data_IF_810653096873
#
_entry.id   IF_810653096873
#
_cell.length_a   1.000
_cell.length_b   1.000
_cell.length_c   1.000
_cell.angle_alpha   90.00
_cell.angle_beta   90.00
_cell.angle_gamma   90.00
#
_symmetry.space_group_name_H-M   'P 1'
#
loop_
_entity.id
_entity.type
_entity.pdbx_description
1 polymer ?
#
# COMPACT_ATOMS: atom_id res chain seq x y z
N UNK A 1 6.22 -6.42 49.74
CA UNK A 1 6.73 -4.85 49.32
C UNK A 1 7.36 -4.72 48.10
N UNK A 2 8.55 -5.03 47.88
CA UNK A 2 8.73 -4.84 46.42
C UNK A 2 8.18 -5.03 45.26
N UNK A 3 8.38 -6.43 45.22
CA UNK A 3 7.48 -7.08 43.94
C UNK A 3 5.99 -6.52 43.98
N UNK A 4 5.45 -6.25 44.55
CA UNK A 4 4.11 -5.81 44.48
C UNK A 4 4.25 -4.37 44.03
N UNK A 5 5.30 -3.64 43.99
CA UNK A 5 5.28 -2.67 43.60
C UNK A 5 6.30 -2.50 42.11
N UNK A 6 6.89 -3.63 42.29
CA UNK A 6 7.82 -3.75 40.62
C UNK A 6 6.44 -4.00 39.68
N UNK A 7 5.63 -5.25 39.83
CA UNK A 7 4.44 -5.00 39.45
C UNK A 7 3.63 -4.30 39.03
N UNK A 8 3.05 -3.25 39.88
CA UNK A 8 2.11 -2.11 39.79
C UNK A 8 3.31 -0.94 38.48
N UNK A 9 4.02 -0.87 38.26
CA UNK A 9 4.87 -0.45 37.49
C UNK A 9 4.82 -0.55 36.14
N UNK A 10 5.37 -2.35 35.60
CA UNK A 10 4.72 -2.74 34.65
C UNK A 10 3.26 -2.46 33.92
N UNK A 11 2.36 -2.30 34.70
CA UNK A 11 0.93 -2.43 34.29
C UNK A 11 0.76 -0.93 33.80
N UNK A 12 1.66 0.07 34.12
CA UNK A 12 1.86 1.60 33.68
C UNK A 12 2.10 1.46 32.16
N UNK A 13 3.34 1.02 32.16
CA UNK A 13 3.62 0.88 30.74
C UNK A 13 3.35 0.36 29.18
N UNK A 14 2.11 0.14 29.97
CA UNK A 14 0.72 -0.40 28.71
C UNK A 14 -0.11 0.35 27.85
N UNK A 15 0.66 1.72 27.69
CA UNK A 15 -0.09 3.28 27.15
C UNK A 15 -0.18 2.69 25.53
N UNK A 16 -1.00 2.43 25.10
CA UNK A 16 -1.52 1.58 23.80
C UNK A 16 -1.65 3.19 22.78
N UNK A 17 -0.32 3.80 22.08
CA UNK A 17 -0.77 4.33 21.37
C UNK A 17 -1.77 4.32 20.54
N UNK A 18 -2.70 5.76 20.33
CA UNK A 18 -3.26 5.53 19.01
C UNK A 18 -2.73 5.55 17.81
N UNK A 19 -2.22 4.77 17.08
CA UNK A 19 -1.97 5.00 16.06
C UNK A 19 -2.82 4.97 14.79
N UNK A 20 -2.79 6.25 14.34
CA UNK A 20 -3.91 6.68 13.40
C UNK A 20 -3.25 6.22 12.42
N UNK A 21 -4.00 5.79 11.43
CA UNK A 21 -3.62 5.81 9.69
C UNK A 21 -3.16 7.03 9.15
N UNK A 22 -1.78 7.08 9.21
CA UNK A 22 -1.55 8.24 7.85
C UNK A 22 -1.82 8.54 6.94
N UNK A 23 -1.71 9.54 6.16
CA UNK A 23 -2.45 9.57 4.32
C UNK A 23 -1.58 8.87 3.75
N UNK A 24 -2.31 8.49 2.45
CA UNK A 24 -1.81 7.62 1.73
C UNK A 24 -1.32 8.69 0.64
N UNK A 25 0.22 8.35 0.58
CA UNK A 25 0.89 9.13 -0.47
C UNK A 25 0.37 9.05 -1.88
N UNK A 26 0.38 10.62 -2.62
CA UNK A 26 -0.48 10.69 -3.75
C UNK A 26 0.46 11.19 -4.29
N UNK A 27 0.72 10.72 -5.69
CA UNK A 27 1.26 11.00 -7.11
C UNK A 27 0.49 11.67 -8.04
N UNK A 28 0.74 12.46 -8.81
CA UNK A 28 -0.08 13.24 -10.07
C UNK A 28 0.50 12.51 -11.29
N UNK A 29 -0.60 12.52 -12.44
CA UNK A 29 -0.53 12.43 -13.40
C UNK A 29 1.09 12.60 -14.42
N UNK A 30 1.44 13.47 -13.83
CA UNK A 30 2.50 14.19 -14.94
C UNK A 30 4.06 13.52 -13.99
N UNK A 31 4.04 13.62 -12.71
CA UNK A 31 4.70 13.21 -11.62
C UNK A 31 4.66 11.62 -12.26
N UNK A 32 4.03 10.69 -12.65
CA UNK A 32 3.84 9.28 -12.83
C UNK A 32 4.54 9.16 -14.52
N UNK A 33 4.25 10.23 -14.83
CA UNK A 33 4.76 10.12 -16.15
C UNK A 33 6.19 10.21 -16.65
N UNK A 34 6.67 10.98 -15.80
CA UNK A 34 8.73 11.18 -15.90
C UNK A 34 8.77 10.05 -14.94
N UNK A 35 8.29 9.10 -14.25
CA UNK A 35 8.77 7.62 -13.68
C UNK A 35 8.49 6.47 -14.59
N UNK A 36 7.54 6.68 -15.67
CA UNK A 36 7.36 6.13 -16.79
C UNK A 36 8.42 5.07 -17.68
N UNK A 37 9.02 4.08 -17.28
CA UNK A 37 10.20 3.41 -18.21
C UNK A 37 11.46 2.80 -17.13
N UNK A 38 11.28 3.13 -15.66
CA UNK A 38 12.13 2.92 -15.02
C UNK A 38 11.92 1.74 -14.26
N UNK A 39 12.92 1.13 -13.96
CA UNK A 39 12.98 -0.33 -13.42
C UNK A 39 12.84 -0.60 -12.00
N UNK A 40 12.75 0.68 -11.48
CA UNK A 40 12.31 0.97 -9.72
C UNK A 40 10.87 0.96 -9.80
N UNK A 41 9.87 1.45 -10.83
CA UNK A 41 8.75 1.58 -11.25
C UNK A 41 7.43 0.37 -11.43
N UNK A 42 6.86 0.16 -10.36
CA UNK A 42 5.78 -1.28 -10.79
C UNK A 42 4.31 -0.05 -10.76
N UNK A 43 3.57 0.14 -11.76
CA UNK A 43 2.40 0.32 -11.66
C UNK A 43 1.30 -0.61 -11.70
N UNK A 44 0.47 -0.76 -11.39
CA UNK A 44 -0.36 -1.66 -10.70
C UNK A 44 -1.81 -1.21 -10.77
N UNK A 45 -2.54 -1.85 -11.80
CA UNK A 45 -4.19 -1.29 -12.34
C UNK A 45 -4.76 -2.42 -11.37
N UNK A 46 -5.59 -1.67 -10.36
CA UNK A 46 -6.80 -2.64 -9.28
C UNK A 46 -8.20 -2.00 -9.39
N UNK A 47 -7.88 -1.52 -10.64
CA UNK A 47 -9.29 -1.39 -11.47
C UNK A 47 -10.44 -2.51 -11.26
N UNK A 48 -11.95 -2.20 -10.61
CA UNK A 48 -12.63 -3.26 -10.13
C UNK A 48 -13.75 -3.53 -11.28
N UNK A 49 -14.14 -4.88 -11.90
CA UNK A 49 -15.52 -4.88 -12.48
C UNK A 49 -15.81 -4.36 -13.67
N UNK A 50 -16.38 -3.61 -13.97
CA UNK A 50 -16.90 -2.96 -16.04
C UNK A 50 -15.28 -1.74 -15.86
N UNK A 51 -14.92 -0.85 -14.67
CA UNK A 51 -13.69 -0.17 -14.83
C UNK A 51 -12.43 -0.48 -15.83
N UNK A 52 -12.29 -2.40 -15.30
CA UNK A 52 -11.66 -2.88 -15.95
C UNK A 52 -11.91 -3.61 -17.42
N UNK A 53 -12.99 -4.37 -17.29
CA UNK A 53 -13.68 -5.04 -18.47
C UNK A 53 -13.86 -4.26 -19.80
N UNK A 54 -14.34 -3.31 -19.36
CA UNK A 54 -14.88 -2.37 -20.87
C UNK A 54 -13.63 -1.14 -21.03
N UNK A 55 -12.51 -1.50 -20.55
CA UNK A 55 -11.71 -0.40 -20.37
C UNK A 55 -10.83 -1.01 -22.16
N UNK A 56 -10.85 0.22 -22.84
CA UNK A 56 -10.11 -0.03 -24.15
C UNK A 56 -8.43 0.17 -24.02
N UNK A 57 -8.32 0.54 -22.59
CA UNK A 57 -6.43 1.22 -22.83
C UNK A 57 -6.07 1.31 -20.79
N UNK A 58 -4.58 0.79 -21.06
CA UNK A 58 -4.27 1.02 -19.39
C UNK A 58 -2.69 1.67 -19.49
N UNK A 59 -2.56 2.52 -18.25
CA UNK A 59 -1.67 2.99 -17.93
C UNK A 59 -0.13 1.68 -18.33
N UNK A 60 0.58 2.69 -19.62
CA UNK A 60 1.60 1.43 -20.35
C UNK A 60 2.66 1.04 -19.37
N UNK A 61 2.81 -0.29 -19.10
CA UNK A 61 4.19 -0.95 -18.21
C UNK A 61 3.16 -1.75 -17.20
N UNK A 62 1.59 -1.03 -16.70
CA UNK A 62 0.80 -1.69 -15.49
C UNK A 62 0.66 -3.19 -15.69
N UNK A 63 0.82 -3.57 -14.39
CA UNK A 63 -0.02 -5.01 -14.08
C UNK A 63 -0.98 -4.95 -13.25
N UNK A 64 -1.93 -5.98 -13.85
CA UNK A 64 -3.36 -6.43 -13.41
C UNK A 64 -3.32 -6.98 -12.19
N UNK A 65 -3.86 -6.99 -10.98
CA UNK A 65 -3.85 -7.32 -9.73
C UNK A 65 -5.53 -7.20 -9.17
N UNK A 66 -6.33 -8.49 -8.71
CA UNK A 66 -7.65 -7.99 -8.05
C UNK A 66 -7.26 -7.37 -6.94
N UNK A 67 -8.30 -6.17 -7.52
CA UNK A 67 -8.21 -5.08 -5.66
C UNK A 67 -8.92 -5.76 -5.00
N UNK A 68 -9.73 -6.79 -4.64
CA UNK A 68 -10.09 -7.86 -3.45
C UNK A 68 -9.75 -8.58 -3.01
N UNK A 69 -8.55 -9.17 -3.36
CA UNK A 69 -7.47 -10.47 -3.07
C UNK A 69 -6.17 -10.26 -3.09
N UNK A 70 -5.67 -8.71 -2.16
CA UNK A 70 -3.97 -8.16 -1.73
C UNK A 70 -3.54 -9.13 -1.52
N UNK A 71 -3.86 -10.08 -0.13
CA UNK A 71 -3.22 -10.96 0.16
C UNK A 71 -2.49 -12.08 -0.83
N UNK A 72 -3.08 -12.36 -2.19
CA UNK A 72 -3.06 -13.44 -2.99
C UNK A 72 -1.96 -12.86 -4.38
N UNK A 73 -1.33 -11.45 -3.87
CA UNK A 73 -0.64 -11.03 -4.84
C UNK A 73 0.27 -10.32 -4.34
N UNK A 74 0.25 -9.25 -3.14
CA UNK A 74 1.42 -8.78 -2.66
C UNK A 74 2.63 -9.32 -2.46
N UNK A 75 2.63 -10.85 -1.70
CA UNK A 75 3.66 -11.32 -1.56
C UNK A 75 4.48 -11.73 -2.63
N UNK A 76 4.20 -10.87 -4.07
CA UNK A 76 4.77 -11.42 -5.38
C UNK A 76 5.77 -10.18 -5.08
N UNK A 77 5.65 -9.02 -4.88
CA UNK A 77 6.22 -7.82 -5.22
C UNK A 77 7.59 -7.56 -4.18
N UNK A 78 8.75 -7.42 -4.51
CA UNK A 78 10.08 -7.01 -3.97
C UNK A 78 9.80 -5.27 -3.06
N UNK A 79 10.62 -5.35 -1.86
CA UNK A 79 9.89 -4.00 -1.04
C UNK A 79 10.66 -3.28 -0.99
N UNK A 80 12.07 -3.31 -2.27
CA UNK A 80 11.99 -2.26 -2.30
C UNK A 80 12.32 -1.38 -3.62
N UNK A 81 11.27 -1.46 -4.19
CA UNK A 81 10.44 -0.77 -5.42
C UNK A 81 9.47 0.05 -4.83
N UNK A 82 9.29 1.28 -5.76
CA UNK A 82 8.20 2.21 -5.92
C UNK A 82 6.44 1.39 -6.56
N UNK A 83 5.89 1.55 -5.66
CA UNK A 83 4.59 1.00 -6.19
C UNK A 83 3.36 1.99 -6.76
N UNK A 84 3.19 2.03 -7.57
CA UNK A 84 1.30 2.97 -7.79
C UNK A 84 0.55 2.40 -8.12
N UNK A 85 -0.18 2.31 -7.07
CA UNK A 85 -1.18 1.53 -7.47
C UNK A 85 -2.72 2.84 -8.47
N UNK A 86 -3.27 2.25 -9.27
CA UNK A 86 -4.69 3.19 -9.55
C UNK A 86 -6.02 2.56 -9.83
N UNK A 87 -7.18 3.60 -9.52
CA UNK A 87 -8.41 2.98 -9.85
C UNK A 87 -9.08 3.89 -10.52
N UNK A 88 -10.23 3.36 -11.10
CA UNK A 88 -11.24 4.34 -11.93
C UNK A 88 -11.40 5.87 -11.37
#
# INVERSE_FOLDING_TARGET
MKTIVTFLCIAFLGVALPVFAGDVEIIDKDGLKEMLGSEDLVVIDVRAGRDWSSSEFKIKGAVREEPGKTASWAGKYLKDKTYVLYCA
#
